data_IF_921987844388
#
_entry.id   IF_921987844388
#
_cell.length_a   1.000
_cell.length_b   1.000
_cell.length_c   1.000
_cell.angle_alpha   90.00
_cell.angle_beta   90.00
_cell.angle_gamma   90.00
#
_symmetry.space_group_name_H-M   'P 1'
#
loop_
_entity.id
_entity.type
_entity.pdbx_description
1 polymer ?
#
# COMPACT_ATOMS: atom_id res chain seq x y z
N UNK A 1 -19.19 5.52 27.94
CA UNK A 1 -19.23 4.21 27.20
C UNK A 1 -18.75 4.49 25.95
N UNK A 2 -17.52 3.77 25.49
CA UNK A 2 -16.82 3.77 24.81
C UNK A 2 -17.16 2.15 23.84
N UNK A 3 -17.81 2.03 23.11
CA UNK A 3 -18.31 1.11 22.60
C UNK A 3 -18.20 0.60 20.84
N UNK A 4 -16.53 0.48 20.74
CA UNK A 4 -16.17 0.45 19.45
C UNK A 4 -16.76 -0.84 18.83
N UNK A 5 -17.75 -0.73 17.72
CA UNK A 5 -18.42 -1.87 17.02
C UNK A 5 -17.16 -2.23 16.20
N UNK A 6 -16.51 -3.22 16.40
CA UNK A 6 -15.56 -3.80 15.05
C UNK A 6 -15.96 -3.79 13.57
N UNK A 7 -17.26 -4.52 13.93
CA UNK A 7 -17.90 -4.51 11.95
C UNK A 7 -18.08 -3.46 11.00
N UNK A 8 -17.59 -2.21 11.33
CA UNK A 8 -16.94 -1.19 10.50
C UNK A 8 -15.65 -0.86 10.32
N UNK A 9 -14.61 -1.78 11.11
CA UNK A 9 -13.33 -1.15 10.90
C UNK A 9 -12.49 -1.93 9.99
N UNK A 10 -11.75 -1.63 9.47
CA UNK A 10 -10.53 -2.41 8.47
C UNK A 10 -9.95 -3.42 9.01
N UNK A 11 -9.97 -4.92 8.69
CA UNK A 11 -9.67 -6.30 9.14
C UNK A 11 -8.31 -5.93 10.13
N UNK A 12 -7.93 -5.14 9.81
CA UNK A 12 -6.37 -5.13 10.59
C UNK A 12 -6.87 -4.69 11.64
N UNK A 13 -7.58 -3.50 11.86
CA UNK A 13 -7.98 -2.13 13.23
C UNK A 13 -8.94 -3.35 13.67
N UNK A 14 -9.64 -3.81 13.30
CA UNK A 14 -11.13 -4.86 13.82
C UNK A 14 -10.05 -5.92 14.62
N UNK A 15 -9.34 -6.60 13.98
CA UNK A 15 -8.78 -7.51 14.51
C UNK A 15 -7.96 -7.48 16.03
N UNK A 16 -7.06 -5.98 15.87
CA UNK A 16 -6.66 -5.64 16.85
C UNK A 16 -7.58 -5.10 18.39
N UNK A 17 -8.41 -4.48 17.42
CA UNK A 17 -9.74 -3.78 18.62
C UNK A 17 -10.27 -5.29 19.33
N UNK A 18 -10.47 -6.14 18.75
CA UNK A 18 -11.12 -7.06 19.17
C UNK A 18 -10.11 -7.94 20.25
N UNK A 19 -8.57 -7.77 19.79
CA UNK A 19 -8.03 -8.76 20.52
C UNK A 19 -7.83 -7.58 22.05
N UNK A 20 -7.85 -6.37 21.89
CA UNK A 20 -7.74 -5.38 22.93
C UNK A 20 -9.02 -5.57 24.28
N UNK A 21 -10.04 -5.66 23.63
CA UNK A 21 -11.01 -5.86 24.46
C UNK A 21 -11.60 -7.19 24.97
N UNK A 22 -10.93 -8.02 24.34
CA UNK A 22 -11.03 -9.95 25.06
C UNK A 22 -10.19 -9.56 26.20
N UNK A 23 -8.99 -8.58 26.69
CA UNK A 23 -8.20 -8.46 27.64
C UNK A 23 -8.90 -7.62 28.84
N UNK A 24 -9.52 -6.47 28.37
CA UNK A 24 -10.14 -5.97 29.04
C UNK A 24 -11.20 -4.86 29.05
N UNK A 25 -12.14 -5.15 29.70
CA UNK A 25 -13.99 -4.67 29.49
C UNK A 25 -13.75 -3.59 28.98
N UNK A 26 -14.70 -2.85 28.32
CA UNK A 26 -14.93 -1.44 27.78
C UNK A 26 -15.12 -0.50 28.79
N UNK A 27 -15.60 -1.14 29.38
CA UNK A 27 -16.39 0.27 31.48
C UNK A 27 -14.68 0.70 31.55
N UNK A 28 -13.71 -0.09 31.60
CA UNK A 28 -12.61 0.75 32.19
C UNK A 28 -11.49 1.84 31.18
N UNK A 29 -12.11 2.01 29.60
CA UNK A 29 -11.81 2.68 29.24
C UNK A 29 -12.30 4.24 28.75
N UNK A 30 -11.58 4.67 29.30
CA UNK A 30 -12.30 6.41 29.38
C UNK A 30 -11.34 7.42 28.45
N UNK A 31 -11.86 8.41 27.55
CA UNK A 31 -11.20 9.14 26.60
C UNK A 31 -10.94 10.35 27.44
N UNK A 32 -9.61 10.66 27.16
CA UNK A 32 -8.54 11.73 27.23
C UNK A 32 -8.21 12.51 26.26
N UNK A 33 -8.99 13.87 26.35
CA UNK A 33 -8.33 15.21 25.53
C UNK A 33 -7.01 14.63 24.80
N UNK A 34 -7.63 15.30 23.75
CA UNK A 34 -5.89 15.32 22.93
C UNK A 34 -4.97 16.03 23.74
N UNK A 35 -5.13 17.08 23.79
CA UNK A 35 -4.13 17.98 24.96
C UNK A 35 -3.49 17.98 26.32
N UNK A 36 -4.47 16.50 26.75
CA UNK A 36 -4.50 16.10 28.10
C UNK A 36 -3.57 14.75 27.67
N UNK A 37 -3.30 14.51 26.51
CA UNK A 37 -2.84 12.93 26.19
C UNK A 37 -1.44 13.03 25.88
N UNK A 38 -0.43 12.65 27.07
CA UNK A 38 1.23 12.60 26.65
C UNK A 38 1.47 12.15 25.60
N UNK A 39 1.24 10.98 24.92
CA UNK A 39 1.03 9.95 23.59
C UNK A 39 1.29 10.86 22.61
N UNK A 40 0.45 11.96 22.25
CA UNK A 40 0.38 12.49 21.37
C UNK A 40 1.71 13.29 21.01
N UNK A 41 2.34 13.63 21.84
CA UNK A 41 3.17 14.27 21.91
C UNK A 41 4.65 13.73 20.64
N UNK A 42 4.59 12.48 21.66
CA UNK A 42 5.13 11.26 20.52
C UNK A 42 4.55 10.83 19.57
N UNK A 43 3.66 10.39 19.11
CA UNK A 43 3.19 10.01 17.94
C UNK A 43 2.76 11.53 16.76
N UNK A 44 2.73 12.66 17.45
CA UNK A 44 3.11 13.69 15.95
C UNK A 44 4.19 14.25 15.96
N UNK A 45 5.33 14.33 16.90
CA UNK A 45 6.47 14.50 17.35
C UNK A 45 6.76 15.80 17.52
N UNK A 46 7.79 15.97 19.12
CA UNK A 46 7.98 16.82 19.29
C UNK A 46 9.76 16.78 19.35
N UNK A 47 10.42 18.49 19.41
CA UNK A 47 11.77 18.66 19.33
C UNK A 47 12.43 18.14 20.77
N UNK A 48 13.33 17.58 20.83
CA UNK A 48 14.04 16.86 21.74
C UNK A 48 14.11 18.03 22.95
N UNK A 49 14.44 19.34 22.52
CA UNK A 49 14.55 20.31 23.64
C UNK A 49 13.06 20.72 24.21
N UNK A 50 12.07 20.46 23.22
CA UNK A 50 10.85 20.82 23.56
C UNK A 50 9.71 19.52 25.24
N UNK A 51 10.49 18.65 24.65
CA UNK A 51 10.03 17.52 25.40
C UNK A 51 10.82 17.38 26.65
N UNK A 52 12.31 18.11 27.09
CA UNK A 52 12.67 18.25 28.21
C UNK A 52 11.94 18.73 29.02
N UNK A 53 11.45 19.99 28.66
CA UNK A 53 10.50 20.92 29.34
C UNK A 53 9.33 20.91 29.70
N UNK A 54 8.68 19.17 28.58
CA UNK A 54 7.21 18.69 28.94
C UNK A 54 6.84 18.11 29.80
N UNK A 55 6.00 19.00 31.31
CA UNK A 55 5.54 18.76 32.24
C UNK A 55 4.54 17.53 31.97
N UNK A 56 3.74 17.69 31.11
CA UNK A 56 2.77 16.61 30.47
C UNK A 56 3.17 15.36 30.48
N UNK A 57 4.40 15.16 29.24
CA UNK A 57 4.68 14.01 29.62
C UNK A 57 5.58 12.96 30.30
N UNK A 58 5.91 14.17 31.24
CA UNK A 58 7.37 13.24 32.19
C UNK A 58 6.26 13.07 33.56
N UNK A 59 5.21 14.13 34.06
CA UNK A 59 4.88 13.57 35.29
C UNK A 59 3.35 13.51 35.06
N UNK A 60 3.11 13.13 33.84
CA UNK A 60 1.40 12.84 33.80
C UNK A 60 0.10 14.50 33.87
N UNK A 61 -0.70 14.27 33.66
CA UNK A 61 -2.35 15.65 33.46
C UNK A 61 -2.42 15.38 35.60
N UNK A 62 -2.56 16.43 35.82
CA UNK A 62 -2.76 16.33 37.63
C UNK A 62 -3.94 16.20 37.77
N UNK A 63 -5.01 15.64 36.93
CA UNK A 63 -6.20 15.07 37.41
C UNK A 63 -6.08 13.46 37.60
N UNK A 64 -5.12 13.05 37.22
CA UNK A 64 -5.04 11.24 37.09
C UNK A 64 -4.55 11.00 38.54
N UNK A 65 -3.98 12.17 39.36
CA UNK A 65 -3.36 12.01 40.77
C UNK A 65 -4.80 12.44 41.62
N UNK A 66 -6.02 12.97 41.39
CA UNK A 66 -6.94 13.48 42.10
C UNK A 66 -8.07 12.03 42.79
N UNK A 67 -8.32 11.67 43.43
CA UNK A 67 -8.92 10.86 44.48
C UNK A 67 -10.24 10.70 43.51
N UNK A 68 -10.97 11.67 43.29
CA UNK A 68 -12.20 11.68 42.34
C UNK A 68 -12.05 12.34 41.04
N UNK A 69 -11.54 11.23 39.81
CA UNK A 69 -11.56 11.54 38.40
C UNK A 69 -13.29 11.84 37.93
N UNK A 70 -13.72 12.75 37.69
CA UNK A 70 -14.61 12.62 37.17
C UNK A 70 -15.05 12.60 35.37
N UNK A 71 -15.52 11.65 34.94
CA UNK A 71 -15.86 10.76 33.77
C UNK A 71 -17.14 11.08 32.89
N UNK A 72 -17.78 12.30 33.57
CA UNK A 72 -18.77 12.88 32.83
C UNK A 72 -18.85 13.57 31.40
N UNK A 73 -17.48 14.13 31.16
CA UNK A 73 -17.42 14.63 30.38
C UNK A 73 -16.47 14.22 29.03
N UNK A 74 -17.76 13.32 28.62
CA UNK A 74 -17.45 12.30 27.37
C UNK A 74 -18.08 12.68 26.13
N UNK A 75 -17.32 13.26 25.01
CA UNK A 75 -17.15 13.92 23.96
C UNK A 75 -17.90 12.88 22.75
N UNK A 76 -19.01 12.96 22.12
CA UNK A 76 -19.58 12.50 21.34
C UNK A 76 -18.83 12.12 20.49
N UNK A 77 -18.62 10.76 19.74
CA UNK A 77 -17.50 10.06 19.14
C UNK A 77 -18.08 10.42 17.99
N UNK A 78 -16.60 11.18 17.13
CA UNK A 78 -16.80 11.72 15.89
C UNK A 78 -16.56 10.37 15.08
N UNK A 79 -17.41 10.20 13.97
CA UNK A 79 -17.37 9.43 13.01
C UNK A 79 -16.04 9.36 11.59
N UNK A 80 -15.68 10.31 11.72
CA UNK A 80 -14.71 11.01 10.40
C UNK A 80 -13.72 10.70 10.94
N UNK A 81 -12.94 9.41 10.89
CA UNK A 81 -11.53 8.30 10.21
C UNK A 81 -11.91 7.63 9.00
N UNK A 82 -13.21 7.92 8.75
CA UNK A 82 -12.85 6.86 7.02
C UNK A 82 -12.11 7.59 6.19
N UNK A 83 -10.87 8.16 6.32
CA UNK A 83 -10.30 8.55 5.10
C UNK A 83 -10.22 7.47 3.88
N UNK A 84 -11.44 7.77 3.14
CA UNK A 84 -11.03 7.04 1.36
C UNK A 84 -9.95 7.55 1.17
N UNK A 85 -9.02 6.80 1.22
CA UNK A 85 -8.34 6.94 0.31
C UNK A 85 -8.33 6.76 -0.89
N UNK A 86 -9.08 8.28 -1.75
CA UNK A 86 -8.99 8.03 -3.35
C UNK A 86 -7.68 7.74 -3.81
N UNK A 87 -6.96 6.89 -3.87
CA UNK A 87 -5.75 6.74 -4.51
C UNK A 87 -6.65 7.06 -6.60
N UNK A 88 -5.71 8.23 -6.52
CA UNK A 88 -6.09 8.48 -8.24
C UNK A 88 -4.66 7.42 -9.31
N UNK A 89 -5.34 6.21 -9.68
CA UNK A 89 -4.91 5.45 -10.50
C UNK A 89 -4.76 5.98 -11.52
N UNK A 90 -3.52 6.41 -11.88
CA UNK A 90 -2.91 6.66 -13.06
C UNK A 90 -2.54 6.38 -13.59
N UNK A 91 -2.74 5.44 -14.88
CA UNK A 91 -2.24 4.77 -15.84
C UNK A 91 -0.62 5.21 -16.52
N UNK A 92 0.11 4.96 -15.68
CA UNK A 92 1.37 5.39 -16.12
C UNK A 92 1.97 4.23 -17.30
N UNK A 93 2.05 4.73 -17.95
CA UNK A 93 3.21 3.56 -19.25
C UNK A 93 4.38 3.11 -18.60
N UNK A 94 4.44 1.83 -18.39
CA UNK A 94 5.15 1.47 -17.76
C UNK A 94 6.94 1.61 -18.55
N UNK A 95 7.36 2.91 -18.18
CA UNK A 95 8.64 3.44 -18.51
C UNK A 95 9.38 2.43 -18.12
N UNK A 96 10.74 2.68 -19.42
CA UNK A 96 11.72 1.38 -19.05
C UNK A 96 12.48 1.66 -17.61
N UNK A 97 12.34 2.67 -17.18
CA UNK A 97 12.94 3.20 -15.70
C UNK A 97 12.93 2.44 -15.27
N UNK A 98 11.73 1.28 -14.98
CA UNK A 98 11.40 0.51 -14.14
C UNK A 98 12.25 -0.96 -14.81
N UNK A 99 12.19 -1.47 -15.64
CA UNK A 99 12.84 -2.20 -16.01
C UNK A 99 14.43 -2.81 -16.03
N UNK A 100 15.05 -1.18 -16.12
CA UNK A 100 16.71 -0.97 -15.69
C UNK A 100 16.74 -0.95 -14.21
N UNK A 101 15.91 -0.99 -13.64
CA UNK A 101 16.46 -1.15 -12.02
C UNK A 101 16.24 -2.25 -11.43
N UNK A 102 16.26 -3.09 -11.69
CA UNK A 102 16.41 -4.72 -11.62
C UNK A 102 17.30 -5.26 -12.48
N UNK A 103 18.42 -5.87 -11.42
CA UNK A 103 19.70 -6.39 -12.50
C UNK A 103 19.12 -8.49 -12.31
N UNK A 104 17.89 -8.36 -12.50
CA UNK A 104 16.76 -9.73 -12.12
C UNK A 104 16.04 -9.52 -12.84
N UNK A 105 16.31 -10.19 -14.61
CA UNK A 105 15.18 -10.26 -15.64
C UNK A 105 14.00 -11.33 -14.90
N UNK A 106 14.54 -12.43 -14.22
CA UNK A 106 13.52 -13.36 -13.80
C UNK A 106 12.77 -12.89 -12.24
N UNK A 107 13.54 -12.08 -11.48
CA UNK A 107 12.58 -11.42 -10.72
C UNK A 107 11.82 -10.14 -11.57
N UNK A 108 11.87 -9.66 -12.16
CA UNK A 108 11.14 -8.31 -12.55
C UNK A 108 10.12 -9.73 -13.57
N UNK A 109 9.84 -10.67 -13.83
CA UNK A 109 8.70 -11.13 -14.30
C UNK A 109 7.85 -11.54 -13.29
N UNK A 110 8.39 -12.45 -12.34
CA UNK A 110 7.46 -12.36 -10.97
C UNK A 110 6.94 -11.23 -10.41
N UNK A 111 7.66 -9.74 -10.62
CA UNK A 111 6.95 -8.68 -10.01
C UNK A 111 6.00 -7.97 -10.78
N UNK A 112 6.47 -8.14 -11.96
CA UNK A 112 5.17 -7.99 -12.95
C UNK A 112 3.85 -9.28 -13.15
N UNK A 113 4.38 -10.71 -13.29
CA UNK A 113 2.81 -10.78 -12.94
C UNK A 113 2.30 -10.70 -11.73
N UNK A 114 2.98 -10.59 -10.45
CA UNK A 114 2.14 -10.03 -9.40
C UNK A 114 1.22 -9.20 -9.96
N UNK A 115 1.73 -7.88 -10.62
CA UNK A 115 1.19 -6.75 -10.49
C UNK A 115 -0.09 -6.32 -11.63
N UNK A 116 0.18 -7.39 -12.33
CA UNK A 116 -0.83 -7.66 -13.46
C UNK A 116 -2.34 -8.70 -12.60
N UNK A 117 -1.89 -9.59 -12.05
CA UNK A 117 -2.82 -10.33 -11.07
C UNK A 117 -3.58 -9.37 -10.08
N UNK A 118 -2.68 -8.19 -9.31
CA UNK A 118 -3.29 -7.40 -8.81
C UNK A 118 -4.17 -6.41 -9.25
N UNK A 119 -4.16 -5.98 -10.39
CA UNK A 119 -4.82 -5.38 -11.08
C UNK A 119 -5.99 -5.71 -11.73
N UNK A 120 -5.61 -7.14 -12.30
CA UNK A 120 -6.84 -8.24 -12.90
C UNK A 120 -8.05 -8.35 -11.75
N UNK A 121 -7.39 -8.58 -10.01
CA UNK A 121 -8.52 -8.97 -9.27
C UNK A 121 -9.04 -7.31 -8.63
N UNK A 122 -8.43 -6.25 -8.98
CA UNK A 122 -9.23 -5.23 -8.72
C UNK A 122 -9.93 -4.80 -9.20
N UNK A 123 -9.77 -5.15 -10.47
CA UNK A 123 -11.10 -4.96 -12.02
C UNK A 123 -12.11 -6.06 -11.47
N UNK A 124 -11.97 -7.03 -10.89
CA UNK A 124 -13.15 -7.83 -10.59
C UNK A 124 -12.98 -8.51 -9.09
N UNK A 125 -13.68 -7.68 -8.24
CA UNK A 125 -13.68 -8.38 -6.88
C UNK A 125 -14.49 -9.23 -6.43
N UNK A 126 -15.39 -9.96 -7.01
CA UNK A 126 -15.95 -11.42 -6.79
C UNK A 126 -15.37 -12.54 -6.92
N UNK A 127 -14.33 -12.46 -8.47
CA UNK A 127 -13.42 -13.48 -8.31
C UNK A 127 -12.13 -13.19 -8.33
N UNK A 128 -11.59 -13.30 -7.29
CA UNK A 128 -9.98 -12.79 -6.97
C UNK A 128 -9.30 -14.41 -7.31
N UNK A 129 -8.22 -14.36 -8.06
CA UNK A 129 -7.46 -15.49 -7.93
C UNK A 129 -6.59 -15.01 -6.92
N UNK A 130 -5.87 -16.38 -6.01
CA UNK A 130 -5.74 -16.71 -5.04
C UNK A 130 -4.39 -17.69 -4.86
N UNK A 131 -3.40 -17.58 -3.92
CA UNK A 131 -2.55 -18.51 -3.96
C UNK A 131 -1.22 -18.35 -4.91
N UNK A 132 -0.58 -19.01 -5.16
CA UNK A 132 1.14 -19.22 -6.37
C UNK A 132 0.61 -18.73 -7.43
N UNK A 133 1.79 -17.78 -8.04
CA UNK A 133 1.29 -17.42 -9.47
C UNK A 133 1.03 -18.75 -10.30
N UNK A 134 0.40 -18.29 -11.41
CA UNK A 134 0.55 -19.83 -12.42
C UNK A 134 1.23 -19.49 -13.30
N UNK A 135 1.66 -20.52 -14.28
CA UNK A 135 2.83 -20.64 -15.14
C UNK A 135 2.01 -19.39 -15.99
N UNK A 136 0.91 -19.61 -16.56
CA UNK A 136 0.31 -18.33 -17.14
C UNK A 136 0.77 -16.84 -17.28
N UNK A 137 0.14 -16.62 -15.60
CA UNK A 137 0.45 -14.96 -15.66
C UNK A 137 2.66 -14.85 -15.39
N UNK A 138 3.06 -15.74 -15.49
CA UNK A 138 4.28 -15.65 -15.76
C UNK A 138 4.74 -15.45 -17.27
N UNK A 139 4.06 -16.18 -17.92
CA UNK A 139 3.99 -16.32 -19.69
C UNK A 139 3.59 -14.98 -19.79
N UNK A 140 2.53 -14.55 -19.65
CA UNK A 140 2.11 -13.15 -20.08
C UNK A 140 3.13 -11.89 -19.64
N UNK A 141 3.57 -11.96 -18.36
CA UNK A 141 4.29 -11.28 -17.96
C UNK A 141 5.62 -11.00 -18.48
N UNK A 142 6.48 -12.03 -19.06
CA UNK A 142 7.23 -12.16 -19.57
C UNK A 142 7.47 -11.99 -21.08
N UNK A 143 6.08 -11.96 -21.93
CA UNK A 143 5.77 -11.76 -23.11
C UNK A 143 5.60 -10.04 -23.35
N UNK A 144 4.69 -9.42 -22.09
CA UNK A 144 4.62 -8.49 -21.85
C UNK A 144 5.28 -7.16 -21.47
N UNK A 145 6.53 -7.61 -20.97
CA UNK A 145 7.63 -7.01 -20.91
C UNK A 145 8.87 -7.04 -21.96
N UNK A 146 8.86 -8.22 -22.61
CA UNK A 146 9.30 -8.40 -24.15
C UNK A 146 8.80 -7.11 -25.59
N UNK A 147 7.55 -7.29 -25.06
CA UNK A 147 6.83 -6.48 -25.85
C UNK A 147 7.09 -4.68 -26.04
N UNK A 148 7.04 -4.81 -24.42
CA UNK A 148 7.30 -3.36 -24.15
C UNK A 148 8.91 -2.56 -24.12
N UNK A 149 9.89 -3.50 -24.18
CA UNK A 149 11.24 -3.23 -24.88
C UNK A 149 11.36 -3.11 -26.45
N UNK A 150 10.42 -4.16 -26.72
CA UNK A 150 10.62 -3.88 -28.63
C UNK A 150 9.34 -2.85 -28.89
N UNK A 151 8.74 -2.16 -28.37
CA UNK A 151 8.35 -1.25 -29.05
C UNK A 151 9.28 0.02 -28.64
N UNK A 152 10.10 0.14 -27.59
CA UNK A 152 10.82 1.26 -27.90
C UNK A 152 11.70 1.14 -28.54
N UNK A 153 12.95 0.07 -28.30
CA UNK A 153 13.92 -0.24 -29.43
C UNK A 153 13.69 -0.33 -30.88
N UNK A 154 12.72 -0.74 -31.16
CA UNK A 154 12.37 -1.25 -32.55
C UNK A 154 10.53 -0.67 -33.20
N UNK A 155 10.56 0.45 -32.77
CA UNK A 155 9.45 1.57 -33.22
C UNK A 155 9.29 1.77 -34.13
N UNK A 156 10.49 2.13 -34.90
CA UNK A 156 10.61 2.35 -36.55
C UNK A 156 9.92 0.99 -37.05
N UNK A 157 10.66 0.12 -36.87
CA UNK A 157 10.75 -1.67 -37.39
C UNK A 157 9.29 -2.10 -37.61
N UNK A 158 9.05 -2.14 -36.24
CA UNK A 158 7.36 -2.56 -35.88
C UNK A 158 6.49 -1.49 -36.73
N UNK A 159 6.92 -0.52 -37.24
CA UNK A 159 5.49 0.40 -37.50
C UNK A 159 5.84 0.47 -39.00
N UNK A 160 7.39 -0.12 -39.80
CA UNK A 160 7.41 -0.40 -41.15
C UNK A 160 7.08 -1.66 -41.39
N UNK A 161 6.75 -2.86 -40.47
CA UNK A 161 5.83 -4.34 -40.19
C UNK A 161 4.49 -3.94 -40.48
N UNK A 162 4.14 -3.00 -39.46
CA UNK A 162 2.53 -2.51 -39.59
C UNK A 162 2.10 -2.08 -40.81
N UNK A 163 3.09 -1.75 -41.59
CA UNK A 163 2.97 -0.83 -43.02
C UNK A 163 3.15 -1.83 -44.12
N UNK A 164 3.77 -2.91 -44.13
CA UNK A 164 3.64 -4.20 -44.80
C UNK A 164 5.09 -3.94 -46.03
N UNK A 165 6.01 -2.55 -45.28
CA UNK A 165 7.36 -2.23 -46.24
C UNK A 165 8.36 -3.78 -45.67
N UNK A 166 9.33 -3.58 -46.53
CA UNK A 166 10.40 -4.60 -46.22
C UNK A 166 11.10 -3.98 -45.06
N UNK A 167 12.06 -4.92 -44.45
CA UNK A 167 12.84 -4.35 -43.11
C UNK A 167 14.15 -4.45 -43.56
N UNK A 168 15.32 -3.01 -43.11
CA UNK A 168 16.59 -3.20 -43.66
C UNK A 168 17.33 -4.70 -42.18
N UNK A 169 17.93 -5.09 -43.38
CA UNK A 169 18.43 -6.73 -42.97
C UNK A 169 19.12 -6.80 -41.95
N UNK A 170 19.87 -5.75 -41.74
CA UNK A 170 21.42 -5.25 -40.66
C UNK A 170 20.91 -5.72 -39.00
N UNK A 171 19.51 -5.49 -38.52
CA UNK A 171 18.94 -5.79 -37.19
C UNK A 171 18.15 -6.77 -36.98
N UNK A 172 17.81 -7.77 -38.02
CA UNK A 172 16.83 -8.99 -37.82
C UNK A 172 17.63 -10.23 -37.33
N UNK A 173 18.67 -9.74 -37.52
CA UNK A 173 19.62 -11.39 -37.44
C UNK A 173 19.97 -10.96 -35.26
N UNK A 174 19.69 -10.06 -35.01
CA UNK A 174 20.12 -9.89 -34.07
C UNK A 174 18.42 -10.56 -32.72
N UNK A 175 17.79 -10.60 -33.17
CA UNK A 175 16.23 -11.16 -32.89
C UNK A 175 16.22 -12.99 -32.59
N UNK A 176 17.30 -13.57 -33.65
CA UNK A 176 17.14 -15.17 -33.68
C UNK A 176 17.76 -15.87 -32.20
N UNK A 177 18.92 -14.72 -31.94
CA UNK A 177 19.84 -15.47 -31.02
C UNK A 177 19.50 -15.32 -29.69
N UNK A 178 18.46 -14.51 -29.09
CA UNK A 178 17.82 -14.27 -28.45
C UNK A 178 16.56 -14.94 -27.61
N UNK A 179 15.96 -16.37 -28.29
CA UNK A 179 14.99 -16.63 -28.45
C UNK A 179 15.42 -18.11 -27.98
N UNK A 180 16.67 -18.68 -28.27
CA UNK A 180 17.38 -19.86 -27.54
C UNK A 180 17.72 -19.95 -26.34
N UNK A 181 17.71 -19.18 -25.54
CA UNK A 181 18.08 -19.71 -23.99
C UNK A 181 16.74 -19.81 -22.93
#
# INVERSE_FOLDING_TARGET
MVTIRAISLKTFVANRVSEIQSILPSEVWNHIRGKENPTDFGSRGILPSELKSNSLWWESPSWLCENNIDYSNQHPFCEDECKKTTCAVGIVALELSIIDKYSSFAKLIIIAAWCFRFFQNAKSPSNKTKGFLTILEIKCARNALVKIVQNQELSSELNLLKKGKPLNSKKVDKMKMDSSV
#
